data_IF_700442238909
#
_entry.id   IF_700442238909
#
_cell.length_a   1.000
_cell.length_b   1.000
_cell.length_c   1.000
_cell.angle_alpha   90.00
_cell.angle_beta   90.00
_cell.angle_gamma   90.00
#
_symmetry.space_group_name_H-M   'P 1'
#
loop_
_entity.id
_entity.type
_entity.pdbx_description
1 polymer ?
#
# COMPACT_ATOMS: atom_id res chain seq x y z
N UNK A 1 -20.89 -18.11 49.01
CA UNK A 1 -19.77 -18.34 49.26
C UNK A 1 -19.46 -19.60 48.56
N UNK A 2 -20.14 -20.60 48.95
CA UNK A 2 -19.47 -22.26 48.51
C UNK A 2 -19.94 -22.29 46.96
N UNK A 3 -20.79 -21.56 45.96
CA UNK A 3 -20.79 -21.90 44.98
C UNK A 3 -19.39 -21.72 44.23
N UNK A 4 -18.50 -20.19 44.64
CA UNK A 4 -17.33 -19.96 44.23
C UNK A 4 -16.41 -20.84 44.76
N UNK A 5 -16.51 -21.55 45.70
CA UNK A 5 -14.89 -22.83 46.33
C UNK A 5 -15.18 -23.45 45.23
N UNK A 6 -16.85 -24.46 45.06
CA UNK A 6 -17.13 -25.35 43.82
C UNK A 6 -16.54 -24.91 43.02
N UNK A 7 -16.60 -23.99 41.74
CA UNK A 7 -16.44 -23.42 40.81
C UNK A 7 -14.69 -23.56 40.66
N UNK A 8 -13.98 -22.92 42.00
CA UNK A 8 -12.36 -22.76 41.87
C UNK A 8 -12.14 -24.01 41.94
N UNK A 9 -12.66 -25.17 42.61
CA UNK A 9 -11.97 -26.62 42.67
C UNK A 9 -12.17 -27.58 41.72
N UNK A 10 -13.84 -26.79 40.31
CA UNK A 10 -14.15 -27.88 39.41
C UNK A 10 -13.02 -27.24 37.98
N UNK A 11 -12.42 -25.76 38.49
CA UNK A 11 -11.44 -25.31 37.40
C UNK A 11 -9.92 -25.76 38.50
N UNK A 12 -9.37 -26.14 38.98
CA UNK A 12 -8.48 -26.60 39.46
C UNK A 12 -8.27 -28.22 38.87
N UNK A 13 -9.02 -28.89 39.23
CA UNK A 13 -9.43 -30.57 38.36
C UNK A 13 -9.25 -30.69 36.98
N UNK A 14 -10.10 -29.83 36.42
CA UNK A 14 -9.71 -29.63 34.84
C UNK A 14 -8.24 -29.07 34.44
N UNK A 15 -7.39 -28.07 35.16
CA UNK A 15 -5.88 -27.31 35.07
C UNK A 15 -5.37 -29.18 34.93
N UNK A 16 -5.58 -29.66 35.98
CA UNK A 16 -4.54 -30.47 36.32
C UNK A 16 -4.94 -31.60 35.26
N UNK A 17 -6.30 -31.95 34.69
CA UNK A 17 -6.52 -32.99 33.73
C UNK A 17 -5.63 -32.70 32.27
N UNK A 18 -5.90 -31.15 32.21
CA UNK A 18 -5.41 -30.65 30.91
C UNK A 18 -3.71 -30.72 31.15
N UNK A 19 -3.24 -30.62 32.33
CA UNK A 19 -1.71 -30.78 31.98
C UNK A 19 -1.28 -32.28 31.94
N UNK A 20 -1.80 -32.95 32.45
CA UNK A 20 -1.41 -34.71 32.36
C UNK A 20 -1.73 -35.30 30.75
N UNK A 21 -2.45 -34.49 30.43
CA UNK A 21 -2.96 -34.71 29.05
C UNK A 21 -1.75 -33.99 28.19
N UNK A 22 -1.75 -33.04 27.88
CA UNK A 22 -0.67 -32.04 27.41
C UNK A 22 0.89 -32.72 27.87
N UNK A 23 1.17 -33.27 29.07
CA UNK A 23 2.43 -34.17 29.62
C UNK A 23 2.36 -35.29 28.41
N UNK A 24 1.55 -36.54 28.75
CA UNK A 24 1.43 -37.65 27.52
C UNK A 24 1.53 -37.28 26.28
N UNK A 25 0.97 -36.35 25.71
CA UNK A 25 1.25 -36.01 24.27
C UNK A 25 2.65 -35.13 24.00
N UNK A 26 2.82 -34.49 24.73
CA UNK A 26 4.26 -34.06 24.59
C UNK A 26 5.73 -35.04 24.80
N UNK A 27 5.62 -36.38 25.18
CA UNK A 27 5.95 -37.65 25.84
C UNK A 27 6.00 -38.16 24.30
N UNK A 28 4.77 -38.61 23.72
CA UNK A 28 4.71 -39.01 22.39
C UNK A 28 4.81 -38.18 21.23
N UNK A 29 5.02 -36.94 21.28
CA UNK A 29 5.07 -36.37 20.19
C UNK A 29 5.90 -35.18 20.36
N UNK A 30 7.45 -35.45 20.78
CA UNK A 30 7.89 -34.39 21.33
C UNK A 30 8.71 -33.00 20.57
N UNK A 31 8.50 -33.33 19.15
CA UNK A 31 8.82 -32.54 18.27
C UNK A 31 7.77 -31.10 17.75
N UNK A 32 6.57 -32.21 17.82
CA UNK A 32 5.31 -31.60 17.59
C UNK A 32 4.92 -30.95 18.47
N UNK A 33 5.44 -31.06 20.05
CA UNK A 33 4.90 -30.35 20.97
C UNK A 33 5.68 -28.99 21.24
N UNK A 34 7.08 -29.07 20.76
CA UNK A 34 8.35 -28.23 20.90
C UNK A 34 7.63 -27.09 19.60
N UNK A 35 6.78 -27.54 18.34
CA UNK A 35 6.61 -26.60 17.05
C UNK A 35 5.40 -25.92 18.33
N UNK A 36 4.47 -26.48 18.73
CA UNK A 36 2.82 -26.08 18.86
C UNK A 36 3.40 -25.03 20.02
N UNK A 37 4.72 -25.11 21.15
CA UNK A 37 5.04 -24.44 21.92
C UNK A 37 5.74 -23.23 21.21
N UNK A 38 6.53 -23.26 20.28
CA UNK A 38 6.61 -22.42 19.79
C UNK A 38 5.41 -21.11 19.35
N UNK A 39 4.69 -21.96 18.45
CA UNK A 39 3.44 -21.48 18.02
C UNK A 39 2.80 -20.60 19.05
N UNK A 40 2.09 -21.15 20.36
CA UNK A 40 1.73 -20.57 21.25
C UNK A 40 2.54 -19.25 21.86
N UNK A 41 3.57 -19.64 22.07
CA UNK A 41 4.57 -18.44 22.62
C UNK A 41 4.72 -16.89 21.58
N UNK A 42 5.06 -17.61 19.89
CA UNK A 42 4.78 -16.65 19.08
C UNK A 42 3.65 -15.96 18.73
N UNK A 43 2.63 -16.40 18.86
CA UNK A 43 1.23 -16.07 19.10
C UNK A 43 0.77 -14.93 20.33
N UNK A 44 1.41 -15.44 21.72
CA UNK A 44 1.25 -14.64 22.52
C UNK A 44 2.32 -13.58 22.41
N UNK A 45 3.24 -13.44 21.99
CA UNK A 45 3.94 -12.11 21.31
C UNK A 45 3.35 -11.18 20.90
N UNK A 46 2.89 -11.55 19.45
CA UNK A 46 1.87 -10.82 18.59
C UNK A 46 0.86 -10.31 19.39
N UNK A 47 0.17 -10.97 20.13
CA UNK A 47 -1.20 -10.89 21.25
C UNK A 47 -0.41 -9.20 22.20
N UNK A 48 0.81 -9.51 22.40
CA UNK A 48 1.44 -8.60 23.26
C UNK A 48 1.33 -7.11 22.81
N UNK A 49 1.80 -7.79 21.54
CA UNK A 49 2.60 -6.46 20.96
C UNK A 49 1.36 -5.40 20.06
N UNK A 50 0.25 -6.16 19.79
CA UNK A 50 -0.57 -5.43 18.78
C UNK A 50 -2.32 -5.69 19.49
N UNK A 51 -2.68 -6.48 20.84
CA UNK A 51 -3.21 -6.20 21.14
C UNK A 51 -4.47 -4.94 21.50
N UNK A 52 -3.43 -3.78 21.74
CA UNK A 52 -3.70 -2.45 21.94
C UNK A 52 -4.68 -1.98 20.45
N UNK A 53 -4.43 -2.51 19.70
CA UNK A 53 -4.92 -1.95 18.41
C UNK A 53 -6.43 -2.18 18.35
N UNK A 54 -6.91 -1.52 17.88
CA UNK A 54 -9.10 -1.34 18.18
C UNK A 54 -9.29 -1.89 16.44
N UNK A 55 -8.33 -2.18 15.83
CA UNK A 55 -9.22 -2.52 14.03
C UNK A 55 -8.04 -3.47 13.95
N UNK A 56 -8.67 -4.88 13.27
CA UNK A 56 -7.45 -5.64 12.66
C UNK A 56 -7.19 -7.00 13.69
N UNK A 57 -6.46 -7.96 13.22
CA UNK A 57 -5.95 -8.94 14.31
C UNK A 57 -4.65 -8.61 14.12
N UNK A 58 -3.92 -9.35 15.43
CA UNK A 58 -2.72 -9.22 15.60
C UNK A 58 -1.06 -9.40 14.23
N UNK A 59 -1.76 -10.52 13.57
CA UNK A 59 -1.52 -11.42 12.33
C UNK A 59 -1.40 -10.26 11.70
N UNK A 60 -3.03 -9.18 11.30
CA UNK A 60 -2.53 -8.41 9.83
C UNK A 60 -1.65 -7.02 10.48
N UNK A 61 -1.90 -6.79 11.60
CA UNK A 61 -0.63 -5.72 12.15
C UNK A 61 0.77 -6.25 12.52
N UNK A 62 1.53 -7.05 12.17
CA UNK A 62 2.59 -7.94 12.30
C UNK A 62 2.95 -7.87 10.83
N UNK A 63 1.93 -8.38 10.12
CA UNK A 63 2.55 -8.80 8.63
C UNK A 63 2.64 -7.10 7.92
N UNK A 64 1.24 -6.28 8.06
CA UNK A 64 1.59 -5.06 7.93
C UNK A 64 2.90 -3.95 8.24
N UNK A 65 3.68 -4.61 9.74
CA UNK A 65 4.75 -4.03 10.07
C UNK A 65 5.67 -4.43 9.51
N UNK A 66 5.70 -5.66 8.43
CA UNK A 66 6.38 -6.55 8.23
C UNK A 66 6.96 -6.46 6.55
N UNK A 67 5.63 -5.80 5.98
CA UNK A 67 5.67 -5.15 4.56
C UNK A 67 6.00 -3.38 5.22
N UNK A 68 6.88 -3.50 4.79
CA UNK A 68 7.61 -1.86 5.30
C UNK A 68 6.14 -0.72 5.12
N UNK A 69 6.16 -0.33 5.89
CA UNK A 69 4.83 0.95 5.86
C UNK A 69 5.43 1.77 5.64
N UNK A 70 5.63 2.31 3.92
CA UNK A 70 6.38 3.36 2.84
C UNK A 70 6.05 4.89 3.79
N UNK A 71 6.59 5.40 3.68
CA UNK A 71 6.59 7.05 4.27
C UNK A 71 5.74 7.79 4.48
N UNK A 72 4.81 7.30 2.86
CA UNK A 72 3.22 8.07 2.71
C UNK A 72 2.73 7.40 3.70
N UNK A 73 2.46 5.83 4.45
CA UNK A 73 1.19 5.60 4.93
C UNK A 73 1.50 6.19 6.61
N UNK A 74 2.94 5.91 6.83
CA UNK A 74 3.36 7.00 8.13
C UNK A 74 3.14 8.55 8.18
N UNK A 75 2.75 9.44 7.03
CA UNK A 75 2.54 10.59 6.89
C UNK A 75 0.57 10.51 7.40
N UNK A 76 0.00 9.59 6.48
CA UNK A 76 -1.21 9.21 6.96
C UNK A 76 -1.94 8.72 8.60
N UNK A 77 -0.97 8.03 8.68
CA UNK A 77 -1.08 7.55 10.01
C UNK A 77 -1.18 8.92 11.41
N UNK A 78 -0.16 9.95 10.71
CA UNK A 78 0.08 11.06 12.18
C UNK A 78 -0.90 11.89 11.63
N UNK A 79 -1.59 11.39 10.81
CA UNK A 79 -2.70 12.76 10.66
C UNK A 79 -2.22 13.63 9.70
N UNK A 80 -0.89 13.77 8.72
CA UNK A 80 -0.39 14.58 7.97
C UNK A 80 -1.29 14.75 6.47
N UNK A 81 -1.61 13.47 6.51
CA UNK A 81 -2.31 13.12 4.75
C UNK A 81 -3.70 12.07 5.44
N UNK A 82 -4.51 12.81 4.40
CA UNK A 82 -6.15 12.08 5.00
C UNK A 82 -6.00 10.77 3.90
N UNK A 83 -7.11 10.04 3.74
CA UNK A 83 -7.05 8.81 2.95
C UNK A 83 -7.18 9.22 1.65
N UNK A 84 -7.75 10.25 1.26
CA UNK A 84 -7.60 10.66 -0.33
C UNK A 84 -7.09 10.85 -0.90
N UNK A 85 -5.73 11.98 0.01
CA UNK A 85 -4.29 12.37 -0.59
C UNK A 85 -3.82 11.01 -0.56
N UNK A 86 -3.60 10.05 0.54
CA UNK A 86 -2.63 8.90 0.22
C UNK A 86 -3.23 7.80 -0.98
N UNK A 87 -4.45 7.71 -1.39
CA UNK A 87 -5.14 7.28 -2.13
C UNK A 87 -4.18 8.08 -3.56
N UNK A 88 -4.55 8.93 -3.91
CA UNK A 88 -3.80 9.81 -4.69
C UNK A 88 -2.30 9.79 -4.93
N UNK A 89 -1.92 9.92 -3.65
CA UNK A 89 0.06 9.64 -3.63
C UNK A 89 0.12 8.39 -4.24
N UNK A 90 -0.49 7.32 -4.41
CA UNK A 90 -0.55 5.52 -4.53
C UNK A 90 -0.30 6.03 -6.25
N UNK A 91 -1.20 6.43 -6.62
CA UNK A 91 -1.74 6.78 -7.54
C UNK A 91 -0.61 7.24 -8.76
N UNK A 92 -0.46 8.15 -7.89
CA UNK A 92 0.86 8.78 -8.60
C UNK A 92 2.10 8.15 -9.02
N UNK A 93 2.20 7.65 -7.66
CA UNK A 93 3.48 6.83 -7.69
C UNK A 93 3.34 5.57 -8.35
N UNK A 94 2.10 5.08 -9.03
CA UNK A 94 2.26 3.99 -9.98
C UNK A 94 2.52 4.50 -10.89
N UNK A 95 1.63 5.59 -11.43
CA UNK A 95 1.63 6.00 -12.78
C UNK A 95 3.55 6.64 -13.41
N UNK A 96 4.08 7.09 -12.24
CA UNK A 96 5.33 7.67 -12.41
C UNK A 96 6.33 5.89 -12.46
N UNK A 97 5.89 4.94 -11.62
CA UNK A 97 6.52 3.97 -12.21
C UNK A 97 6.47 2.91 -13.17
N UNK A 98 5.24 2.85 -13.79
CA UNK A 98 5.39 2.41 -15.07
C UNK A 98 5.59 3.20 -16.16
N UNK A 99 5.55 4.71 -16.31
CA UNK A 99 6.28 5.65 -17.28
C UNK A 99 7.55 4.94 -17.23
N UNK A 100 8.53 5.27 -16.24
CA UNK A 100 9.59 4.65 -15.91
C UNK A 100 10.06 3.16 -16.63
N UNK A 101 9.29 2.25 -15.84
CA UNK A 101 9.54 0.99 -16.86
C UNK A 101 9.28 0.66 -18.04
N UNK A 102 8.56 1.80 -18.74
CA UNK A 102 8.24 1.96 -20.26
C UNK A 102 9.33 2.70 -20.99
N UNK A 103 9.86 3.65 -20.51
CA UNK A 103 11.60 4.37 -20.98
C UNK A 103 12.42 3.54 -20.51
N UNK A 104 12.66 2.75 -19.48
CA UNK A 104 13.89 1.80 -19.45
C UNK A 104 13.49 0.27 -21.03
N UNK A 105 12.16 0.20 -21.12
CA UNK A 105 11.96 -0.73 -22.32
C UNK A 105 12.37 -0.09 -23.82
N UNK A 106 11.98 1.01 -23.68
CA UNK A 106 12.42 2.06 -25.20
C UNK A 106 13.91 2.03 -24.71
N UNK A 107 14.69 2.34 -24.22
CA UNK A 107 16.30 2.35 -23.89
C UNK A 107 16.56 1.24 -24.21
N UNK A 108 16.32 0.21 -24.32
CA UNK A 108 16.54 -1.16 -24.31
C UNK A 108 16.18 -1.59 -25.97
N UNK A 109 16.99 -1.62 -27.39
CA UNK A 109 16.39 -1.88 -28.02
C UNK A 109 15.60 -3.48 -28.45
N UNK A 110 14.53 -3.66 -28.40
CA UNK A 110 13.57 -5.23 -28.50
C UNK A 110 13.38 -4.82 -29.59
N UNK A 111 13.81 -5.40 -30.70
CA UNK A 111 13.01 -5.83 -31.76
C UNK A 111 12.18 -6.85 -31.64
N UNK A 112 10.81 -6.26 -31.46
CA UNK A 112 9.78 -6.97 -31.22
C UNK A 112 8.96 -6.99 -32.14
N UNK A 113 9.12 -7.76 -33.44
CA UNK A 113 7.62 -8.14 -34.26
C UNK A 113 6.65 -8.13 -33.41
N UNK A 114 5.23 -6.75 -33.51
CA UNK A 114 4.09 -7.02 -33.01
C UNK A 114 2.85 -7.14 -34.11
N UNK A 115 2.64 -8.39 -34.43
CA UNK A 115 1.20 -8.60 -34.68
C UNK A 115 0.25 -8.27 -34.00
N UNK A 116 -0.12 -7.26 -34.87
CA UNK A 116 -1.85 -6.73 -34.13
C UNK A 116 -2.96 -7.06 -34.86
N UNK A 117 -3.26 -8.11 -34.12
CA UNK A 117 -5.15 -8.38 -34.12
C UNK A 117 -6.15 -7.15 -32.92
N UNK A 118 -7.20 -6.34 -33.90
CA UNK A 118 -7.77 -5.67 -33.08
C UNK A 118 -8.60 -6.70 -31.95
N UNK A 119 -8.80 -6.52 -30.51
CA UNK A 119 -9.58 -7.16 -29.65
C UNK A 119 -10.24 -5.77 -29.17
N UNK A 120 -11.86 -5.69 -29.28
CA UNK A 120 -12.62 -4.49 -28.59
C UNK A 120 -13.16 -4.81 -27.44
N UNK A 121 -12.43 -4.78 -26.29
CA UNK A 121 -12.98 -5.65 -25.42
C UNK A 121 -12.00 -4.95 -23.97
N UNK A 122 -12.56 -4.58 -23.03
CA UNK A 122 -11.80 -4.58 -21.37
C UNK A 122 -10.33 -3.50 -21.55
N UNK A 123 -9.35 -4.34 -22.36
CA UNK A 123 -7.95 -3.99 -22.23
C UNK A 123 -8.18 -2.29 -22.97
N UNK A 124 -8.89 -1.84 -23.83
CA UNK A 124 -8.97 -0.88 -24.55
C UNK A 124 -9.49 0.25 -23.48
N UNK A 125 -10.41 0.15 -22.32
CA UNK A 125 -10.92 1.27 -21.64
C UNK A 125 -9.57 1.54 -20.32
N UNK A 126 -9.04 -0.09 -20.27
CA UNK A 126 -8.05 0.23 -19.41
C UNK A 126 -6.83 0.92 -19.91
N UNK A 127 -6.64 0.79 -21.54
CA UNK A 127 -5.55 1.97 -22.38
C UNK A 127 -5.99 3.21 -22.19
N UNK A 128 -6.91 3.34 -22.11
CA UNK A 128 -7.83 4.99 -22.28
C UNK A 128 -8.03 5.53 -21.20
N UNK A 129 -8.68 4.22 -19.33
CA UNK A 129 -7.76 5.00 -18.13
C UNK A 129 -6.31 5.41 -18.08
N UNK A 130 -5.30 4.76 -18.99
CA UNK A 130 -4.60 4.75 -18.41
C UNK A 130 -3.75 6.15 -19.62
N UNK A 131 -4.08 6.42 -20.37
CA UNK A 131 -3.73 7.55 -21.35
C UNK A 131 -4.04 8.93 -20.25
N UNK A 132 -5.17 8.71 -20.03
CA UNK A 132 -5.77 9.78 -18.91
C UNK A 132 -5.24 9.99 -17.89
N UNK A 133 -5.03 9.00 -17.38
CA UNK A 133 -3.83 9.14 -16.22
C UNK A 133 -1.86 9.92 -16.31
N UNK A 134 -1.26 9.19 -17.21
CA UNK A 134 -0.15 10.00 -17.47
C UNK A 134 -0.50 10.98 -18.41
N UNK A 135 -1.39 11.53 -18.83
CA UNK A 135 -1.69 12.96 -19.48
C UNK A 135 -1.39 13.90 -18.07
N UNK A 136 -2.58 13.44 -17.45
CA UNK A 136 -2.95 13.66 -15.52
C UNK A 136 -1.58 14.11 -15.18
N UNK A 137 -0.83 12.94 -15.01
CA UNK A 137 0.44 13.20 -14.32
C UNK A 137 1.67 14.14 -15.29
N UNK A 138 1.53 14.34 -16.34
CA UNK A 138 2.73 15.11 -17.15
C UNK A 138 2.15 16.35 -16.76
N UNK A 139 1.28 16.91 -16.89
CA UNK A 139 0.67 18.43 -16.64
C UNK A 139 0.63 18.30 -15.42
N UNK A 140 0.25 17.53 -14.59
CA UNK A 140 0.22 17.76 -12.94
C UNK A 140 1.94 18.32 -12.62
N UNK A 141 2.76 17.45 -13.27
CA UNK A 141 4.26 17.57 -13.14
C UNK A 141 5.12 18.85 -13.72
N UNK A 142 4.56 19.26 -14.76
CA UNK A 142 5.06 20.22 -15.34
C UNK A 142 4.47 21.53 -14.42
N UNK A 143 3.36 21.25 -13.95
CA UNK A 143 2.76 23.13 -13.31
C UNK A 143 3.72 22.79 -11.88
N UNK A 144 4.12 21.77 -10.73
CA UNK A 144 5.41 21.84 -9.77
C UNK A 144 6.29 22.87 -10.36
N UNK A 145 6.54 23.93 -9.51
CA UNK A 145 7.63 25.13 -8.99
C UNK A 145 8.58 24.15 -9.11
N UNK A 146 8.83 23.24 -8.30
CA UNK A 146 9.78 22.30 -8.02
C UNK A 146 9.36 20.90 -7.72
N UNK A 147 9.29 19.61 -8.47
CA UNK A 147 8.99 18.64 -9.35
C UNK A 147 9.90 17.96 -8.05
N UNK A 148 10.54 17.67 -7.59
CA UNK A 148 12.24 16.87 -7.36
C UNK A 148 11.78 16.63 -5.97
N UNK A 149 11.41 17.61 -5.05
CA UNK A 149 11.34 17.10 -3.50
C UNK A 149 9.96 16.47 -3.39
N UNK A 150 8.50 16.65 -4.39
CA UNK A 150 7.68 15.55 -3.77
C UNK A 150 7.94 14.85 -4.84
N UNK A 151 8.32 14.66 -5.64
CA UNK A 151 8.43 13.48 -6.30
C UNK A 151 9.56 12.07 -5.65
N UNK A 152 10.11 12.69 -4.39
CA UNK A 152 11.04 12.16 -3.92
C UNK A 152 10.03 11.66 -2.33
N UNK A 153 9.39 12.08 -2.55
CA UNK A 153 8.57 11.93 -1.22
C UNK A 153 7.61 10.83 -1.73
N UNK A 154 6.84 10.65 -2.73
CA UNK A 154 5.78 10.30 -3.40
C UNK A 154 6.20 9.37 -4.06
N UNK A 155 7.33 9.08 -5.19
CA UNK A 155 7.58 8.19 -5.65
C UNK A 155 8.55 7.38 -5.48
N UNK A 156 9.92 8.39 -4.74
CA UNK A 156 11.41 7.82 -4.10
C UNK A 156 10.83 7.16 -2.45
N UNK A 157 10.01 7.23 -1.98
CA UNK A 157 9.37 6.82 -0.93
C UNK A 157 10.41 7.47 0.60
N UNK A 158 10.48 8.38 0.02
CA UNK A 158 11.68 9.68 0.65
C UNK A 158 10.78 10.33 1.92
N UNK A 159 11.19 10.35 3.03
CA UNK A 159 10.85 11.05 4.23
C UNK A 159 11.13 12.48 3.93
N UNK A 160 9.87 13.54 4.83
CA UNK A 160 9.76 15.00 4.34
C UNK A 160 11.05 15.57 4.41
N UNK A 161 11.58 15.37 5.84
CA UNK A 161 13.20 15.78 6.35
C UNK A 161 14.18 15.13 5.75
N UNK A 162 14.28 14.05 4.63
CA UNK A 162 14.97 13.29 3.97
C UNK A 162 15.36 13.75 2.87
N UNK A 163 13.86 14.49 2.35
CA UNK A 163 13.75 15.24 0.73
C UNK A 163 13.94 16.28 0.77
N UNK A 164 13.97 17.42 2.47
CA UNK A 164 14.29 18.70 2.65
C UNK A 164 15.55 18.95 2.47
N UNK A 165 16.39 17.81 2.92
CA UNK A 165 17.72 18.00 2.87
C UNK A 165 18.56 18.23 2.09
N UNK A 166 18.27 16.39 1.28
CA UNK A 166 18.54 16.16 -0.53
C UNK A 166 18.55 17.20 -1.37
N UNK A 167 17.10 18.05 -1.47
CA UNK A 167 17.24 19.24 -2.18
C UNK A 167 17.48 20.82 -1.72
N UNK A 168 18.04 20.78 -0.36
CA UNK A 168 18.33 22.23 -0.07
C UNK A 168 17.16 23.07 0.68
N UNK A 169 15.79 22.48 0.70
CA UNK A 169 14.56 22.91 1.02
C UNK A 169 14.36 23.20 2.48
N UNK A 170 13.40 23.81 3.63
CA UNK A 170 13.04 23.37 4.83
C UNK A 170 12.22 22.16 4.75
N UNK A 171 12.28 21.58 5.67
CA UNK A 171 11.22 20.92 6.02
C UNK A 171 9.48 21.52 5.85
N UNK A 172 9.37 22.23 6.24
CA UNK A 172 8.32 23.29 6.35
C UNK A 172 7.82 23.51 4.39
N UNK A 173 8.36 23.91 4.34
CA UNK A 173 8.34 24.15 2.54
C UNK A 173 8.64 22.64 2.19
N UNK A 174 9.00 21.53 2.10
CA UNK A 174 8.75 20.20 1.63
C UNK A 174 7.43 19.84 1.69
N UNK A 175 6.89 19.95 3.10
CA UNK A 175 6.01 19.45 3.46
C UNK A 175 4.52 20.28 2.52
N UNK A 176 4.88 21.78 2.25
CA UNK A 176 4.11 22.45 2.00
C UNK A 176 4.00 22.19 0.37
N UNK A 177 4.86 21.87 -0.37
CA UNK A 177 5.00 21.67 -1.57
C UNK A 177 4.58 20.10 -1.73
N UNK A 178 4.99 19.25 -0.84
CA UNK A 178 4.16 18.09 -1.22
C UNK A 178 2.03 17.95 -0.87
N UNK A 179 1.69 19.10 0.01
CA UNK A 179 0.33 18.97 0.15
C UNK A 179 -0.48 19.85 -0.52
N UNK A 180 -0.02 20.75 -1.20
CA UNK A 180 -0.81 21.62 -2.58
C UNK A 180 -0.42 20.87 -3.36
N UNK A 181 0.59 20.01 -3.98
CA UNK A 181 0.85 18.83 -5.03
C UNK A 181 -0.19 18.12 -4.99
N UNK A 182 -0.56 17.53 -3.77
CA UNK A 182 -1.39 16.28 -3.61
C UNK A 182 -2.93 17.11 -3.88
N UNK A 183 -3.39 18.08 -3.45
CA UNK A 183 -4.62 19.09 -3.58
C UNK A 183 -4.75 19.15 -5.18
N UNK A 184 -3.82 19.68 -5.74
CA UNK A 184 -4.03 20.25 -7.23
C UNK A 184 -4.26 18.96 -8.05
N UNK A 185 -3.69 17.60 -7.62
CA UNK A 185 -3.76 16.48 -8.24
C UNK A 185 -5.37 16.15 -8.85
N UNK A 186 -6.38 16.05 -7.84
CA UNK A 186 -8.55 16.10 -8.30
C UNK A 186 -8.26 16.71 -9.69
N UNK A 187 -7.42 18.20 -9.49
CA UNK A 187 -8.15 18.90 -10.88
C UNK A 187 -7.41 18.74 -11.84
N UNK A 188 -6.45 18.13 -11.96
CA UNK A 188 -5.50 17.59 -13.02
C UNK A 188 -6.17 16.54 -13.21
N UNK A 189 -6.19 15.52 -12.78
CA UNK A 189 -7.58 13.96 -13.44
C UNK A 189 -8.69 14.61 -13.74
N UNK A 190 -8.96 15.13 -13.27
CA UNK A 190 -10.46 15.41 -13.76
C UNK A 190 -11.00 16.58 -15.12
N UNK A 191 -9.64 17.44 -15.13
CA UNK A 191 -9.26 17.20 -16.44
C UNK A 191 -9.17 16.72 -17.38
N UNK A 192 -8.23 15.72 -16.99
CA UNK A 192 -7.80 14.76 -18.51
C UNK A 192 -8.80 14.06 -18.61
N UNK A 193 -9.60 13.91 -17.69
CA UNK A 193 -11.04 12.82 -17.91
C UNK A 193 -12.15 13.83 -19.05
N UNK A 194 -11.93 15.15 -18.84
CA UNK A 194 -12.58 16.00 -19.82
C UNK A 194 -12.11 15.99 -20.96
N UNK A 195 -10.77 15.74 -20.87
CA UNK A 195 -10.58 16.39 -22.59
C UNK A 195 -10.15 15.11 -23.08
N UNK A 196 -9.68 13.83 -22.65
CA UNK A 196 -10.16 12.63 -23.78
C UNK A 196 -11.20 12.22 -23.46
N UNK A 197 -12.21 12.28 -23.91
CA UNK A 197 -13.83 12.11 -23.79
C UNK A 197 -14.19 11.32 -24.68
N UNK A 198 -15.49 10.32 -24.75
CA UNK A 198 -15.81 9.89 -25.43
C UNK A 198 -16.00 10.39 -26.91
N UNK A 199 -15.85 11.46 -26.90
CA UNK A 199 -15.54 11.70 -28.55
C UNK A 199 -14.41 11.11 -29.08
N UNK A 200 -13.46 11.05 -28.38
CA UNK A 200 -12.12 10.40 -28.65
C UNK A 200 -12.33 8.78 -29.17
N UNK A 201 -12.90 8.08 -28.10
CA UNK A 201 -13.78 7.04 -28.01
C UNK A 201 -14.41 6.88 -29.46
N UNK A 202 -15.30 7.47 -29.95
CA UNK A 202 -16.36 7.66 -31.26
C UNK A 202 -15.41 7.95 -31.93
N UNK A 203 -14.14 8.94 -32.42
CA UNK A 203 -13.44 9.46 -33.38
C UNK A 203 -12.45 7.91 -33.65
N UNK A 204 -12.09 7.12 -32.99
CA UNK A 204 -11.12 5.87 -33.23
C UNK A 204 -12.42 4.90 -33.76
N UNK A 205 -13.53 4.46 -33.20
CA UNK A 205 -14.31 3.69 -33.52
C UNK A 205 -15.17 3.68 -34.78
N UNK A 206 -15.22 4.84 -35.08
CA UNK A 206 -15.85 5.49 -36.45
C UNK A 206 -14.81 5.22 -37.67
N UNK A 207 -14.00 5.01 -37.37
CA UNK A 207 -12.77 4.79 -38.45
C UNK A 207 -11.04 5.01 -38.46
N UNK A 208 -10.84 4.18 -38.69
CA UNK A 208 -8.95 3.80 -38.76
C UNK A 208 -8.01 3.20 -37.87
N UNK A 209 -8.60 2.08 -37.69
CA UNK A 209 -7.29 1.07 -38.07
C UNK A 209 -7.70 0.29 -38.74
#
# INVERSE_FOLDING_TARGET
MAKKAVKSAVQAVQADRRRSINAAYAQRHPELAAQERALRKAHHQLTRDYAHKRHGTPETHAHAAKQGQGTLHLLYTRGVLDQFELADADLIAAIAAKIGAELGIRTVSLETRVDRSPRADGAFYEALGWVRAEMAYSRWRDWLPEPQPVLAIIVGDCGIAQAAARYGISARRAKRLLLEALWAWPGFHADAVKRVDAGDLLAMHAGLM
#
